data_IF_642279460226
#
_entry.id   IF_642279460226
#
_cell.length_a   1.000
_cell.length_b   1.000
_cell.length_c   1.000
_cell.angle_alpha   90.00
_cell.angle_beta   90.00
_cell.angle_gamma   90.00
#
_symmetry.space_group_name_H-M   'P 1'
#
loop_
_entity.id
_entity.type
_entity.pdbx_description
1 polymer ?
#
# COMPACT_ATOMS: atom_id res chain seq x y z
N UNK A 1 12.05 1.07 29.83
CA UNK A 1 11.49 -0.51 30.78
C UNK A 1 10.70 -0.72 30.86
N UNK A 2 10.51 -2.11 30.37
CA UNK A 2 9.36 -2.89 30.72
C UNK A 2 9.28 -3.52 32.27
N UNK A 3 8.24 -3.28 32.94
CA UNK A 3 8.60 -3.60 34.81
C UNK A 3 8.79 -5.15 34.64
N UNK A 4 8.19 -5.96 33.82
CA UNK A 4 8.52 -7.40 33.77
C UNK A 4 8.49 -8.07 32.46
N UNK A 5 9.32 -9.24 32.51
CA UNK A 5 9.93 -9.83 31.61
C UNK A 5 9.18 -10.83 30.69
N UNK A 6 7.75 -11.06 31.49
CA UNK A 6 7.01 -12.03 30.80
C UNK A 6 6.37 -10.86 29.46
N UNK A 7 6.52 -9.68 29.68
CA UNK A 7 5.30 -9.03 28.57
C UNK A 7 6.54 -8.50 27.35
N UNK A 8 7.62 -8.75 27.32
CA UNK A 8 8.48 -8.84 26.15
C UNK A 8 8.43 -9.51 25.37
N UNK A 9 7.44 -10.94 25.64
CA UNK A 9 7.66 -12.31 24.59
C UNK A 9 6.00 -11.39 23.83
N UNK A 10 4.72 -10.96 24.47
CA UNK A 10 4.08 -10.34 23.61
C UNK A 10 3.93 -8.78 23.19
N UNK A 11 5.18 -8.14 23.28
CA UNK A 11 5.61 -6.65 22.72
C UNK A 11 6.59 -6.96 21.16
N UNK A 12 6.79 -7.92 21.48
CA UNK A 12 7.93 -8.20 20.46
C UNK A 12 7.08 -8.86 19.44
N UNK A 13 6.21 -9.80 20.01
CA UNK A 13 5.04 -10.24 18.85
C UNK A 13 3.96 -8.89 18.36
N UNK A 14 3.63 -8.36 19.33
CA UNK A 14 2.97 -7.12 18.88
C UNK A 14 4.09 -6.04 17.95
N UNK A 15 4.94 -5.53 18.07
CA UNK A 15 5.88 -5.00 17.18
C UNK A 15 6.38 -5.33 16.06
N UNK A 16 6.11 -7.00 15.92
CA UNK A 16 6.24 -7.58 14.72
C UNK A 16 5.39 -7.16 13.20
N UNK A 17 3.67 -7.30 14.16
CA UNK A 17 2.78 -6.97 13.73
C UNK A 17 2.87 -5.66 13.06
N UNK A 18 3.02 -4.64 14.09
CA UNK A 18 3.36 -3.21 13.82
C UNK A 18 4.03 -2.75 12.87
N UNK A 19 5.06 -3.56 12.42
CA UNK A 19 6.27 -3.38 11.63
C UNK A 19 5.55 -4.22 10.15
N UNK A 20 4.82 -4.73 10.02
CA UNK A 20 4.29 -5.64 9.12
C UNK A 20 2.83 -4.41 8.39
N UNK A 21 2.32 -3.58 9.28
CA UNK A 21 1.20 -2.70 8.89
C UNK A 21 1.82 -1.68 8.23
N UNK A 22 3.03 -0.90 9.22
CA UNK A 22 3.60 0.04 8.88
C UNK A 22 4.17 -0.22 7.31
N UNK A 23 4.92 -1.48 7.40
CA UNK A 23 6.11 -1.24 5.72
C UNK A 23 4.42 -1.52 4.54
N UNK A 24 3.58 -1.98 5.31
CA UNK A 24 2.15 -1.99 3.84
C UNK A 24 1.74 -0.55 3.76
N UNK A 25 2.14 0.27 4.75
CA UNK A 25 1.12 1.57 4.60
C UNK A 25 2.43 2.44 3.79
N UNK A 26 3.48 1.76 3.43
CA UNK A 26 4.52 2.59 3.11
C UNK A 26 4.56 1.91 1.54
N UNK A 27 4.24 0.63 1.53
CA UNK A 27 3.78 0.29 -0.18
C UNK A 27 2.91 0.64 -0.64
N UNK A 28 1.89 1.41 0.32
CA UNK A 28 1.11 2.06 -0.49
C UNK A 28 0.90 3.96 -0.77
N UNK A 29 1.53 3.96 0.18
CA UNK A 29 1.84 5.74 0.54
C UNK A 29 2.79 6.02 -0.44
N UNK A 30 3.83 5.48 -0.45
CA UNK A 30 5.47 5.82 -0.93
C UNK A 30 5.23 5.35 -2.37
N UNK A 31 5.68 5.60 -3.68
CA UNK A 31 6.24 5.35 -4.94
C UNK A 31 7.57 4.78 -4.60
N UNK A 32 7.92 5.56 -3.88
CA UNK A 32 9.93 4.89 -3.75
C UNK A 32 10.49 5.57 -2.27
N UNK A 33 11.19 4.94 -1.77
CA UNK A 33 11.66 5.09 -0.23
C UNK A 33 13.21 4.99 -0.05
N UNK A 34 14.17 5.95 0.30
CA UNK A 34 15.59 5.86 0.60
C UNK A 34 15.77 4.70 1.89
N UNK A 35 16.85 3.65 1.45
CA UNK A 35 17.54 3.07 2.39
C UNK A 35 16.84 3.00 3.76
N UNK A 36 17.58 4.39 3.81
CA UNK A 36 17.61 5.11 5.34
C UNK A 36 16.57 5.18 6.27
N UNK A 37 15.51 6.07 5.48
CA UNK A 37 14.38 6.46 5.72
C UNK A 37 13.67 4.99 6.08
N UNK A 38 13.54 4.04 5.03
CA UNK A 38 13.26 2.81 5.45
C UNK A 38 13.39 2.11 6.83
N UNK A 39 15.23 2.61 6.88
CA UNK A 39 15.22 1.58 8.38
C UNK A 39 15.13 2.01 9.51
N UNK A 40 15.17 4.01 9.62
CA UNK A 40 14.50 4.69 10.46
C UNK A 40 12.97 4.14 10.81
N UNK A 41 11.95 3.90 9.70
CA UNK A 41 10.38 4.01 9.85
C UNK A 41 10.87 2.69 10.84
N UNK A 42 11.12 1.28 10.27
CA UNK A 42 10.85 -0.01 10.43
C UNK A 42 11.55 -0.04 11.71
N UNK A 43 12.12 0.95 11.96
CA UNK A 43 13.24 0.50 13.65
C UNK A 43 13.95 -0.97 13.31
N UNK A 44 14.85 -0.81 12.29
CA UNK A 44 15.45 -1.83 12.20
C UNK A 44 16.80 -1.30 12.93
N UNK A 45 17.42 -2.07 13.98
CA UNK A 45 18.83 -1.67 14.63
C UNK A 45 20.24 -2.12 13.58
N UNK A 46 19.71 -2.99 12.65
CA UNK A 46 20.67 -3.79 11.41
C UNK A 46 20.32 -3.39 9.88
N UNK A 47 21.18 -2.92 9.10
CA UNK A 47 21.15 -2.68 7.98
C UNK A 47 20.63 -4.41 7.05
N UNK A 48 21.12 -5.35 7.90
CA UNK A 48 21.16 -6.50 7.06
C UNK A 48 20.06 -7.39 7.11
N UNK A 49 19.01 -6.77 8.39
CA UNK A 49 17.43 -7.37 8.73
C UNK A 49 16.60 -6.76 8.13
N UNK A 50 16.88 -5.12 7.25
CA UNK A 50 16.47 -4.20 6.42
C UNK A 50 15.94 -5.14 4.99
N UNK A 51 17.36 -5.41 4.55
CA UNK A 51 17.85 -6.46 3.18
C UNK A 51 16.78 -7.66 3.28
N UNK A 52 16.95 -8.02 4.09
CA UNK A 52 15.88 -9.41 4.71
C UNK A 52 14.51 -9.20 3.98
N UNK A 53 13.94 -8.28 5.29
CA UNK A 53 13.26 -7.76 4.97
C UNK A 53 12.49 -7.60 3.70
N UNK A 54 13.30 -6.55 2.94
CA UNK A 54 12.86 -5.91 1.95
C UNK A 54 12.67 -7.44 0.98
N UNK A 55 13.51 -8.17 0.76
CA UNK A 55 13.75 -9.67 -0.21
C UNK A 55 12.38 -10.55 0.58
N UNK A 56 11.54 -10.38 1.95
CA UNK A 56 10.50 -11.20 2.18
C UNK A 56 9.22 -10.67 1.83
N UNK A 57 9.61 -8.97 1.48
CA UNK A 57 8.25 -8.28 1.17
C UNK A 57 8.42 -8.05 -0.94
N UNK A 58 9.31 -8.71 -1.75
CA UNK A 58 9.54 -8.68 -2.71
C UNK A 58 10.06 -6.98 -3.33
N UNK A 59 10.10 -6.30 -2.03
CA UNK A 59 11.04 -4.48 -2.95
C UNK A 59 12.15 -4.85 -3.68
N UNK A 60 11.85 -4.00 -4.75
CA UNK A 60 13.18 -3.66 -5.53
C UNK A 60 13.74 -3.02 -5.11
N UNK A 61 15.65 -3.14 -4.65
CA UNK A 61 16.21 -1.60 -4.64
C UNK A 61 16.83 -1.55 -6.07
N UNK A 62 16.65 0.10 -5.91
CA UNK A 62 17.83 0.32 -7.10
C UNK A 62 19.05 0.60 -6.44
N UNK A 63 20.23 0.57 -7.58
CA UNK A 63 21.51 0.82 -7.37
C UNK A 63 21.69 2.14 -6.61
N UNK A 64 20.77 3.46 -6.87
CA UNK A 64 21.08 4.37 -5.73
C UNK A 64 20.73 4.33 -4.22
N UNK A 65 20.33 3.25 -4.06
CA UNK A 65 19.72 2.69 -2.71
C UNK A 65 18.39 3.25 -2.24
N UNK A 66 17.38 3.26 -3.33
CA UNK A 66 16.10 3.24 -3.34
C UNK A 66 15.28 1.92 -3.33
N UNK A 67 13.96 1.71 -2.74
CA UNK A 67 13.13 0.89 -2.67
C UNK A 67 12.30 1.81 -3.56
N UNK A 68 11.71 0.78 -4.74
CA UNK A 68 10.65 1.43 -5.13
C UNK A 68 9.54 -0.09 -5.27
N UNK A 69 8.48 0.79 -4.28
CA UNK A 69 7.06 -0.21 -4.46
C UNK A 69 6.61 0.17 -6.00
N UNK A 70 6.35 -0.87 -6.80
CA UNK A 70 5.07 -0.44 -7.51
C UNK A 70 3.72 -0.70 -6.80
N UNK A 71 3.30 0.83 -6.23
CA UNK A 71 2.41 1.00 -6.20
C UNK A 71 1.35 0.78 -7.32
N UNK A 72 0.72 -0.44 -7.43
CA UNK A 72 -0.58 -0.81 -7.85
C UNK A 72 -1.34 0.57 -7.02
N UNK A 73 -0.93 1.53 -7.97
CA UNK A 73 -2.38 2.30 -8.22
C UNK A 73 -2.13 1.35 -9.38
N UNK A 74 -3.61 0.21 -9.00
CA UNK A 74 -4.89 0.64 -9.56
C UNK A 74 -4.79 2.29 -10.04
N UNK A 75 -4.27 2.30 -11.50
CA UNK A 75 -5.12 2.09 -12.31
C UNK A 75 -6.77 2.05 -11.35
N UNK A 76 -7.21 3.41 -10.89
CA UNK A 76 -8.21 4.18 -11.53
C UNK A 76 -7.76 4.70 -12.85
N UNK A 77 -8.36 3.34 -13.39
CA UNK A 77 -9.11 3.33 -14.76
C UNK A 77 -9.39 4.62 -14.65
N UNK A 78 -9.08 5.57 -15.16
CA UNK A 78 -9.37 6.22 -16.39
C UNK A 78 -11.01 6.65 -15.90
N UNK A 79 -11.36 7.26 -14.90
CA UNK A 79 -12.35 8.15 -14.52
C UNK A 79 -13.07 8.85 -15.34
N UNK A 80 -12.90 8.36 -16.80
CA UNK A 80 -13.95 8.65 -17.66
C UNK A 80 -14.74 7.89 -17.10
N UNK A 81 -15.74 9.24 -16.65
CA UNK A 81 -17.48 8.92 -16.55
C UNK A 81 -17.52 8.25 -17.43
N UNK A 82 -18.55 7.10 -17.17
CA UNK A 82 -18.64 6.22 -18.14
C UNK A 82 -19.83 6.82 -19.14
N UNK A 83 -19.37 7.48 -20.42
CA UNK A 83 -20.39 8.99 -20.74
C UNK A 83 -21.30 8.13 -21.80
N UNK A 84 -20.99 6.96 -22.38
CA UNK A 84 -21.49 5.72 -23.09
C UNK A 84 -22.36 5.20 -22.42
N UNK A 85 -22.34 4.97 -21.12
CA UNK A 85 -23.21 3.99 -20.79
C UNK A 85 -24.78 5.27 -19.69
N UNK A 86 -24.30 6.14 -19.66
CA UNK A 86 -24.63 7.33 -18.77
C UNK A 86 -25.41 7.68 -20.38
N UNK A 87 -25.06 8.12 -21.13
CA UNK A 87 -26.03 8.05 -23.11
C UNK A 87 -26.86 7.12 -23.29
N UNK A 88 -26.62 5.85 -22.78
CA UNK A 88 -27.21 5.01 -23.06
C UNK A 88 -28.70 4.68 -22.33
N UNK A 89 -28.17 5.20 -21.06
CA UNK A 89 -29.66 5.33 -19.79
C UNK A 89 -30.30 6.08 -20.59
N UNK A 90 -29.85 7.39 -20.27
CA UNK A 90 -30.66 8.50 -21.12
C UNK A 90 -31.20 8.11 -22.05
N UNK A 91 -31.29 7.72 -23.74
CA UNK A 91 -32.16 7.20 -24.25
C UNK A 91 -32.74 5.96 -24.32
N UNK A 92 -32.25 5.00 -23.26
CA UNK A 92 -33.43 3.84 -22.86
C UNK A 92 -34.73 4.20 -21.78
N UNK A 93 -34.86 5.50 -20.88
CA UNK A 93 -35.27 6.61 -20.32
C UNK A 93 -35.85 7.11 -20.65
N UNK A 94 -35.37 7.67 -21.77
CA UNK A 94 -36.67 8.46 -23.03
C UNK A 94 -37.25 7.86 -23.90
N UNK A 95 -36.89 6.87 -24.16
CA UNK A 95 -37.81 5.49 -24.86
C UNK A 95 -38.79 5.39 -24.48
N UNK A 96 -38.42 4.68 -22.86
CA UNK A 96 -39.38 4.20 -21.93
C UNK A 96 -40.66 5.32 -21.65
N UNK A 97 -40.61 6.47 -21.59
CA UNK A 97 -41.08 7.72 -21.40
C UNK A 97 -41.85 7.61 -22.36
N UNK A 98 -41.70 7.93 -24.04
CA UNK A 98 -42.61 7.89 -24.99
C UNK A 98 -43.33 7.12 -25.16
N UNK A 99 -42.83 5.61 -24.88
CA UNK A 99 -43.87 4.28 -24.60
C UNK A 99 -44.85 4.11 -24.10
N UNK A 100 -45.18 5.45 -22.96
CA UNK A 100 -46.02 5.51 -21.83
C UNK A 100 -47.18 6.05 -21.96
N UNK A 101 -46.50 7.31 -23.09
CA UNK A 101 -47.41 8.22 -24.09
C UNK A 101 -48.61 7.43 -25.13
#
# INVERSE_FOLDING_TARGET
NIPAESYTFFIDTLLHTIRDEIAGCIEKAYEQIQFNEATRVLFFSSPKKMTDYAKKRNWTQSPDGYYSFSTQHQKTEEVTIPSTELAKQVIEYARQLEMIV
#
